data_IF_964218996061
#
_entry.id   IF_964218996061
#
_cell.length_a   1.000
_cell.length_b   1.000
_cell.length_c   1.000
_cell.angle_alpha   90.00
_cell.angle_beta   90.00
_cell.angle_gamma   90.00
#
_symmetry.space_group_name_H-M   'P 1'
#
loop_
_entity.id
_entity.type
_entity.pdbx_description
1 polymer ?
#
# COMPACT_ATOMS: atom_id res chain seq x y z
N UNK A 1 -19.05 2.16 5.42
CA UNK A 1 -18.30 2.99 4.97
C UNK A 1 -19.19 3.10 3.85
N UNK A 2 -19.43 4.60 3.22
CA UNK A 2 -20.27 4.84 1.73
C UNK A 2 -18.73 4.38 0.65
N UNK A 3 -17.66 5.02 0.70
CA UNK A 3 -16.25 4.83 -0.05
C UNK A 3 -16.23 3.23 0.09
N UNK A 4 -16.37 2.73 0.79
CA UNK A 4 -15.92 1.34 0.97
C UNK A 4 -17.53 0.57 -0.02
N UNK A 5 -18.18 0.44 -0.31
CA UNK A 5 -19.19 0.71 -1.71
C UNK A 5 -18.89 1.23 -2.78
N UNK A 6 -18.68 2.10 -2.84
CA UNK A 6 -18.13 2.64 -4.19
C UNK A 6 -16.76 2.30 -5.20
N UNK A 7 -15.63 1.41 -3.74
CA UNK A 7 -14.62 0.92 -4.50
C UNK A 7 -15.20 -0.58 -4.58
N UNK A 8 -15.85 -1.32 -3.90
CA UNK A 8 -16.98 -1.84 -4.20
C UNK A 8 -17.46 -2.45 -6.06
N UNK A 9 -17.71 -1.45 -6.15
CA UNK A 9 -18.73 -0.77 -7.61
C UNK A 9 -17.96 -0.82 -8.23
N UNK A 10 -16.66 0.18 -8.04
CA UNK A 10 -16.22 0.17 -9.27
C UNK A 10 -15.37 -1.23 -9.48
N UNK A 11 -15.12 -2.09 -8.53
CA UNK A 11 -13.77 -2.87 -8.91
C UNK A 11 -14.88 -4.37 -9.44
N UNK A 12 -16.08 -4.25 -9.38
CA UNK A 12 -17.34 -4.94 -9.79
C UNK A 12 -17.40 -4.71 -11.16
N UNK A 13 -17.59 -3.13 -11.85
CA UNK A 13 -17.94 -2.48 -12.87
C UNK A 13 -16.71 -2.94 -13.72
N UNK A 14 -15.01 -2.55 -13.29
CA UNK A 14 -14.22 -2.89 -14.13
C UNK A 14 -13.81 -4.36 -14.16
N UNK A 15 -13.81 -5.02 -13.73
CA UNK A 15 -13.58 -6.92 -13.50
C UNK A 15 -14.07 -7.56 -13.63
N UNK A 16 -15.84 -7.49 -13.42
CA UNK A 16 -16.75 -8.11 -13.30
C UNK A 16 -17.00 -9.51 -12.54
N UNK A 17 -16.92 -10.35 -13.11
CA UNK A 17 -17.01 -12.17 -12.65
C UNK A 17 -15.54 -12.41 -11.62
N UNK A 18 -14.23 -11.81 -12.27
CA UNK A 18 -13.09 -12.25 -11.87
C UNK A 18 -13.25 -11.70 -10.59
N UNK A 19 -13.44 -10.38 -10.04
CA UNK A 19 -14.08 -10.10 -8.76
C UNK A 19 -15.18 -10.65 -7.75
N UNK A 20 -16.34 -11.03 -8.64
CA UNK A 20 -17.31 -11.49 -7.83
C UNK A 20 -16.94 -13.21 -7.44
N UNK A 21 -15.70 -13.78 -8.39
CA UNK A 21 -15.34 -15.18 -7.84
C UNK A 21 -14.48 -14.55 -6.68
N UNK A 22 -13.86 -13.84 -6.28
CA UNK A 22 -12.98 -14.15 -4.63
C UNK A 22 -13.58 -14.31 -3.61
N UNK A 23 -12.95 -14.71 -2.71
CA UNK A 23 -13.85 -15.20 -1.18
C UNK A 23 -13.98 -13.52 -1.03
N UNK A 24 -15.23 -13.95 -0.10
CA UNK A 24 -15.58 -12.50 1.00
C UNK A 24 -14.36 -12.19 1.44
N UNK A 25 -13.48 -12.78 2.03
CA UNK A 25 -12.42 -12.00 3.16
C UNK A 25 -11.67 -11.53 2.54
N UNK A 26 -11.11 -11.84 1.09
CA UNK A 26 -10.19 -11.23 0.52
C UNK A 26 -10.68 -10.16 0.07
N UNK A 27 -11.97 -10.00 -0.60
CA UNK A 27 -13.04 -8.41 -1.10
C UNK A 27 -12.45 -7.87 0.04
N UNK A 28 -12.99 -7.91 1.42
CA UNK A 28 -12.93 -7.58 2.28
C UNK A 28 -11.60 -6.73 3.18
N UNK A 29 -10.44 -7.57 2.57
CA UNK A 29 -8.95 -7.18 2.75
C UNK A 29 -8.76 -5.76 1.71
N UNK A 30 -9.02 -6.56 0.26
CA UNK A 30 -8.65 -5.57 -0.81
C UNK A 30 -9.23 -4.32 -0.29
N UNK A 31 -10.36 -4.11 -0.39
CA UNK A 31 -11.29 -2.78 -0.02
C UNK A 31 -10.79 -1.67 1.23
N UNK A 32 -10.41 -2.74 2.07
CA UNK A 32 -9.44 -2.11 3.20
C UNK A 32 -8.03 -1.74 2.94
N UNK A 33 -7.22 -2.31 2.12
CA UNK A 33 -6.55 -1.71 1.65
C UNK A 33 -6.50 -0.98 0.86
N UNK A 34 -7.80 -0.89 -0.36
CA UNK A 34 -7.79 0.51 -1.05
C UNK A 34 -8.31 2.03 -0.26
N UNK A 35 -9.11 1.46 1.08
CA UNK A 35 -9.45 2.90 1.67
C UNK A 35 -7.76 3.38 2.39
N UNK A 36 -7.50 2.41 2.42
CA UNK A 36 -6.35 2.94 3.42
C UNK A 36 -5.32 3.49 2.30
N UNK A 37 -5.57 2.71 1.06
CA UNK A 37 -4.34 3.09 0.04
C UNK A 37 -4.31 5.03 -0.32
N UNK A 38 -5.23 5.62 -0.52
CA UNK A 38 -6.10 6.99 -0.67
C UNK A 38 -5.84 8.05 0.83
N UNK A 39 -5.30 7.50 1.65
CA UNK A 39 -4.74 8.33 3.54
C UNK A 39 -4.11 9.02 2.79
N UNK A 40 -3.63 9.83 3.18
CA UNK A 40 -2.82 10.99 3.66
C UNK A 40 -2.93 11.96 4.68
N UNK A 41 -1.89 12.18 5.31
CA UNK A 41 -1.80 12.79 6.62
C UNK A 41 -1.76 14.46 5.97
N UNK A 42 -2.95 15.41 6.16
CA UNK A 42 -2.35 16.47 5.42
C UNK A 42 -1.68 17.40 6.33
N UNK A 43 -1.13 18.21 5.20
CA UNK A 43 0.22 18.68 5.71
C UNK A 43 0.08 19.72 6.75
N UNK A 44 -0.79 20.35 6.63
CA UNK A 44 -1.10 21.89 7.72
C UNK A 44 -1.39 20.61 9.28
N UNK A 45 -1.96 19.50 9.35
CA UNK A 45 -2.41 19.26 10.23
C UNK A 45 -1.50 18.31 11.04
N UNK A 46 -0.70 17.55 10.02
CA UNK A 46 0.81 16.90 10.23
C UNK A 46 1.89 17.81 11.23
N UNK A 47 1.81 19.34 10.80
CA UNK A 47 2.37 20.02 11.19
C UNK A 47 1.82 20.51 12.46
N UNK A 48 0.80 20.96 12.59
CA UNK A 48 -0.03 21.41 14.03
C UNK A 48 0.42 20.38 15.18
N UNK A 49 -0.04 19.00 14.51
CA UNK A 49 0.13 18.18 15.77
C UNK A 49 1.66 17.83 16.30
N UNK A 50 2.44 17.99 15.32
CA UNK A 50 3.84 17.82 15.46
C UNK A 50 4.51 19.33 16.67
N UNK A 51 4.09 20.77 15.99
CA UNK A 51 4.43 21.76 16.57
C UNK A 51 3.80 21.91 17.95
N UNK A 52 2.13 21.19 18.54
CA UNK A 52 2.01 21.65 19.86
C UNK A 52 1.97 20.66 21.02
N UNK A 53 2.25 19.28 20.16
CA UNK A 53 1.89 17.89 21.17
C UNK A 53 3.41 17.29 21.47
N UNK A 54 4.32 18.00 21.08
CA UNK A 54 6.05 17.34 20.88
C UNK A 54 6.35 15.78 20.46
N UNK A 55 7.04 15.14 20.89
CA UNK A 55 8.26 15.63 21.58
C UNK A 55 8.92 16.65 20.23
N UNK A 56 9.57 17.59 21.13
CA UNK A 56 10.46 18.58 20.17
C UNK A 56 12.36 18.02 20.05
N UNK A 57 12.81 18.60 19.47
CA UNK A 57 14.18 18.30 19.36
C UNK A 57 14.85 17.46 18.02
N UNK A 58 16.10 17.16 17.87
CA UNK A 58 16.64 16.68 16.90
C UNK A 58 15.82 14.93 17.07
N UNK A 59 16.10 14.10 16.25
CA UNK A 59 16.24 12.38 16.57
C UNK A 59 14.49 12.16 17.24
N UNK A 60 13.87 13.06 17.23
CA UNK A 60 12.10 12.68 17.79
C UNK A 60 11.54 12.28 16.92
N UNK A 61 11.78 12.26 15.51
CA UNK A 61 10.64 11.98 14.55
C UNK A 61 10.12 10.70 14.59
N UNK A 62 10.41 9.59 14.88
CA UNK A 62 9.46 8.33 15.58
C UNK A 62 8.47 8.79 15.86
N UNK A 63 8.87 9.65 17.18
CA UNK A 63 7.85 9.68 18.48
C UNK A 63 6.90 11.22 17.91
N UNK A 64 7.20 11.78 16.72
CA UNK A 64 5.79 12.62 16.53
C UNK A 64 5.45 12.04 15.49
N UNK A 65 6.04 11.33 14.46
CA UNK A 65 5.13 10.55 13.64
C UNK A 65 3.62 10.03 14.57
N UNK A 66 4.69 8.84 15.76
CA UNK A 66 3.59 8.52 16.37
C UNK A 66 2.79 9.11 17.29
N UNK A 67 2.43 10.29 17.72
CA UNK A 67 1.27 11.49 18.17
C UNK A 67 0.75 11.55 16.69
N UNK A 68 1.03 12.43 15.60
CA UNK A 68 0.45 12.21 14.24
C UNK A 68 -0.49 11.44 14.21
N UNK A 69 0.13 9.98 13.72
CA UNK A 69 -0.86 8.51 14.04
C UNK A 69 -2.10 8.49 14.82
N UNK A 70 -1.70 8.89 16.03
CA UNK A 70 -3.20 8.83 17.09
C UNK A 70 -3.91 9.97 16.95
N UNK A 71 -3.63 10.75 16.43
CA UNK A 71 -4.87 12.02 16.25
C UNK A 71 -5.75 11.36 14.75
N UNK A 72 -4.50 11.15 13.65
CA UNK A 72 -5.33 11.40 12.55
C UNK A 72 -5.18 9.55 12.01
N UNK A 73 -5.00 8.81 12.65
CA UNK A 73 -4.73 7.62 11.91
C UNK A 73 -3.29 7.53 10.45
N UNK A 74 -4.35 6.55 9.89
CA UNK A 74 -3.45 6.53 8.44
C UNK A 74 -3.67 8.07 7.59
N UNK A 75 -4.50 8.86 8.11
CA UNK A 75 -4.60 10.34 7.33
C UNK A 75 -6.59 10.12 7.05
N UNK A 76 -6.65 11.54 6.33
CA UNK A 76 -7.58 11.79 5.46
C UNK A 76 -7.54 11.09 4.75
N UNK A 77 -8.82 10.43 3.60
CA UNK A 77 -8.92 9.82 2.60
C UNK A 77 -9.26 10.44 1.24
N UNK A 78 -9.07 10.53 0.04
CA UNK A 78 -10.03 11.24 -0.88
C UNK A 78 -10.56 9.89 -1.25
N UNK A 79 -12.43 9.89 -1.44
CA UNK A 79 -13.23 8.87 -2.03
C UNK A 79 -13.40 9.02 -3.19
N UNK A 80 -12.90 9.72 -3.78
CA UNK A 80 -12.73 9.98 -5.22
C UNK A 80 -11.37 9.48 -5.65
N UNK A 81 -10.16 9.61 -5.08
CA UNK A 81 -9.10 9.30 -5.46
C UNK A 81 -8.77 7.73 -5.41
N UNK A 82 -9.91 7.39 -4.57
CA UNK A 82 -10.31 5.29 -4.27
C UNK A 82 -10.70 4.97 -5.22
N UNK A 83 -11.52 5.73 -6.08
CA UNK A 83 -12.27 5.53 -7.69
C UNK A 83 -11.57 5.77 -8.79
N UNK A 84 -10.55 6.90 -8.69
CA UNK A 84 -10.50 7.35 -9.80
C UNK A 84 -9.35 6.84 -10.35
N UNK A 85 -9.40 6.72 -11.71
CA UNK A 85 -8.45 6.56 -13.04
C UNK A 85 -7.59 7.80 -13.47
N UNK A 86 -6.27 7.94 -13.01
CA UNK A 86 -5.76 9.00 -13.55
C UNK A 86 -4.57 8.84 -14.61
N UNK A 87 -4.13 9.42 -15.72
CA UNK A 87 -3.14 9.09 -16.60
C UNK A 87 -1.97 8.79 -16.51
N UNK A 88 -1.83 9.91 -15.15
CA UNK A 88 -0.47 10.11 -14.51
C UNK A 88 -0.48 9.03 -13.51
N UNK A 89 -1.18 8.15 -12.94
CA UNK A 89 -1.01 7.25 -11.75
C UNK A 89 -1.54 6.14 -12.38
N UNK A 90 -0.37 5.19 -11.89
CA UNK A 90 -1.21 3.50 -11.92
C UNK A 90 -1.43 3.36 -10.71
N UNK A 91 -2.98 2.83 -10.77
CA UNK A 91 -2.91 1.79 -9.08
C UNK A 91 -3.35 0.58 -9.37
N UNK A 92 -3.00 -0.47 -9.31
CA UNK A 92 -3.65 -1.86 -9.04
C UNK A 92 -3.19 -3.19 -8.38
N UNK A 93 -3.67 -4.13 -7.92
CA UNK A 93 -4.40 -4.62 -6.77
C UNK A 93 -4.16 -6.14 -6.67
N UNK A 94 -3.38 -7.16 -5.69
CA UNK A 94 -3.16 -8.22 -5.65
C UNK A 94 -4.20 -8.95 -4.45
N UNK A 95 -4.74 -10.06 -4.48
CA UNK A 95 -5.44 -10.87 -3.56
C UNK A 95 -4.74 -12.13 -3.33
N UNK A 96 -4.53 -13.11 -1.94
CA UNK A 96 -3.94 -13.72 -1.61
C UNK A 96 -4.38 -14.51 -0.35
N UNK A 97 -3.56 -15.49 0.49
CA UNK A 97 -3.46 -15.92 1.25
C UNK A 97 -2.46 -15.94 1.82
N UNK A 98 -1.84 -16.39 3.06
CA UNK A 98 -0.78 -16.80 3.48
C UNK A 98 -0.76 -18.25 4.50
N UNK A 99 0.09 -19.10 4.45
CA UNK A 99 0.25 -19.76 5.57
C UNK A 99 1.05 -19.65 6.50
N UNK A 100 1.32 -19.95 7.72
CA UNK A 100 2.47 -19.60 8.87
C UNK A 100 3.77 -19.38 8.00
N UNK A 101 4.43 -17.93 8.67
CA UNK A 101 6.00 -18.35 8.04
C UNK A 101 6.43 -18.30 6.73
N UNK A 102 5.32 -17.72 5.87
CA UNK A 102 5.54 -17.92 4.01
C UNK A 102 5.10 -16.97 4.03
N UNK A 103 5.87 -16.43 3.00
CA UNK A 103 5.87 -15.41 2.04
C UNK A 103 5.62 -15.60 0.50
N UNK A 104 5.00 -13.69 0.23
CA UNK A 104 4.96 -14.14 -1.91
C UNK A 104 5.52 -12.99 -2.31
N UNK A 105 6.19 -12.98 -3.38
CA UNK A 105 6.55 -12.04 -4.22
C UNK A 105 5.11 -11.23 -5.09
N UNK A 106 5.31 -9.98 -5.27
CA UNK A 106 4.23 -9.15 -6.20
C UNK A 106 4.84 -8.48 -6.83
N UNK A 107 5.13 -8.54 -7.99
CA UNK A 107 5.90 -8.32 -9.33
C UNK A 107 5.23 -6.79 -9.72
N UNK A 108 5.57 -5.64 -9.41
CA UNK A 108 5.13 -4.22 -9.64
C UNK A 108 6.04 -3.88 -10.96
N UNK A 109 5.52 -3.49 -11.98
CA UNK A 109 5.80 -2.92 -13.46
C UNK A 109 6.20 -1.98 -13.10
N UNK A 110 7.69 -0.99 -13.42
CA UNK A 110 7.88 0.26 -13.83
C UNK A 110 8.26 0.23 -14.51
N UNK A 111 6.69 1.33 -15.02
CA UNK A 111 6.96 2.03 -16.86
C UNK A 111 8.15 2.94 -16.86
N UNK A 112 8.60 2.58 -18.19
CA UNK A 112 9.25 3.37 -18.61
C UNK A 112 9.44 5.11 -18.72
N UNK A 113 8.18 5.35 -18.74
CA UNK A 113 8.04 6.98 -18.64
C UNK A 113 8.31 7.41 -17.41
N UNK A 114 8.77 6.94 -16.42
CA UNK A 114 9.37 7.95 -15.19
C UNK A 114 10.87 7.80 -15.11
N UNK A 115 11.64 7.36 -16.01
CA UNK A 115 13.08 6.62 -16.20
C UNK A 115 13.55 7.65 -17.16
N UNK A 116 14.87 8.07 -16.24
CA UNK A 116 15.92 9.31 -16.65
C UNK A 116 15.50 10.62 -16.26
N UNK A 117 14.68 10.77 -15.71
CA UNK A 117 13.64 12.24 -15.67
C UNK A 117 13.82 12.62 -14.14
N UNK A 118 14.09 14.15 -13.84
CA UNK A 118 14.15 14.63 -12.49
C UNK A 118 13.13 15.15 -12.14
N UNK A 119 11.99 14.48 -11.74
CA UNK A 119 10.41 15.33 -11.42
C UNK A 119 10.21 14.43 -10.28
N UNK A 120 8.96 14.58 -9.35
CA UNK A 120 8.49 14.32 -8.74
C UNK A 120 7.55 12.88 -8.94
N UNK A 121 8.29 11.87 -8.76
CA UNK A 121 7.21 10.87 -8.47
C UNK A 121 7.20 10.20 -7.32
N UNK A 122 6.33 9.20 -7.41
CA UNK A 122 5.76 8.33 -5.97
C UNK A 122 5.86 6.40 -6.25
N UNK A 123 5.85 6.18 -5.21
CA UNK A 123 5.22 3.96 -5.42
C UNK A 123 4.99 4.52 -3.95
N UNK A 124 4.17 4.17 -3.74
CA UNK A 124 2.42 3.46 -2.84
C UNK A 124 2.45 2.13 -2.54
N UNK A 125 2.42 1.06 -1.68
CA UNK A 125 2.37 0.30 -1.38
C UNK A 125 0.82 0.23 0.23
N UNK A 126 0.11 -0.34 -0.12
CA UNK A 126 -0.77 -0.35 0.78
C UNK A 126 -1.19 -2.11 1.44
N UNK A 127 -0.75 -2.97 1.80
CA UNK A 127 -1.41 -4.41 2.72
C UNK A 127 -2.20 -4.39 3.83
N UNK A 128 -3.53 -5.39 3.35
CA UNK A 128 -4.59 -5.18 4.49
C UNK A 128 -4.74 -6.25 4.95
N UNK A 129 -5.09 -7.34 6.11
CA UNK A 129 -5.85 -8.33 5.97
C UNK A 129 -6.50 -8.64 7.24
N UNK A 130 -7.21 -9.71 7.16
CA UNK A 130 -8.36 -10.31 8.09
C UNK A 130 -7.77 -11.29 8.93
N UNK A 131 -7.44 -11.51 9.99
CA UNK A 131 -7.17 -12.82 11.02
C UNK A 131 -7.76 -12.49 12.12
N UNK A 132 -8.16 -14.09 12.94
CA UNK A 132 -8.28 -14.02 14.45
C UNK A 132 -7.78 -13.04 15.22
N UNK A 133 -8.83 -12.73 16.08
CA UNK A 133 -8.41 -12.24 17.47
C UNK A 133 -8.14 -13.15 18.82
N UNK A 134 -7.18 -12.48 19.49
CA UNK A 134 -6.88 -12.97 20.91
C UNK A 134 -6.93 -12.61 22.03
N UNK A 135 -8.27 -12.41 22.26
CA UNK A 135 -8.95 -11.60 24.09
C UNK A 135 -7.76 -12.20 23.94
N UNK A 136 -7.79 -10.73 25.60
CA UNK A 136 -6.95 -10.43 26.67
C UNK A 136 -5.45 -10.40 26.40
N UNK A 137 -4.89 -10.36 24.91
CA UNK A 137 -4.00 -9.88 24.75
C UNK A 137 -3.87 -8.40 24.00
N UNK A 138 -2.54 -7.77 24.34
CA UNK A 138 -2.35 -6.32 24.11
C UNK A 138 -2.63 -5.74 22.87
N UNK A 139 -1.86 -6.90 21.81
CA UNK A 139 -1.48 -6.73 20.28
C UNK A 139 -3.17 -7.15 19.61
N UNK A 140 -4.16 -8.18 20.56
CA UNK A 140 -5.09 -8.23 19.86
C UNK A 140 -5.33 -9.15 18.90
N UNK A 141 -4.82 -9.38 17.42
CA UNK A 141 -4.76 -9.60 16.38
C UNK A 141 -3.67 -10.91 16.74
N UNK A 142 -4.27 -12.08 15.41
CA UNK A 142 -3.35 -12.89 16.18
C UNK A 142 -2.08 -13.40 15.12
N UNK A 143 -2.33 -12.67 13.72
CA UNK A 143 -1.15 -12.74 12.76
C UNK A 143 -0.59 -11.43 12.30
N UNK A 144 0.27 -11.52 12.17
CA UNK A 144 1.00 -10.33 11.64
C UNK A 144 1.52 -10.09 10.12
N UNK A 145 1.07 -9.41 9.24
CA UNK A 145 1.92 -9.64 8.02
C UNK A 145 2.57 -8.36 7.89
N UNK A 146 3.65 -7.79 7.36
CA UNK A 146 4.35 -7.06 6.69
C UNK A 146 5.16 -6.62 5.16
N UNK A 147 5.29 -5.51 4.95
CA UNK A 147 5.66 -5.15 3.34
C UNK A 147 7.25 -5.41 3.73
N UNK A 148 8.10 -6.03 2.80
CA UNK A 148 9.64 -5.74 3.32
C UNK A 148 10.23 -4.74 1.98
N UNK A 149 10.94 -3.95 2.47
CA UNK A 149 10.76 -3.04 1.90
C UNK A 149 12.16 -3.52 0.23
N UNK A 150 11.63 -3.09 -0.82
CA UNK A 150 12.18 -3.45 -1.95
C UNK A 150 14.08 -3.26 -1.94
N UNK A 151 14.51 -4.81 -2.32
CA UNK A 151 15.84 -4.46 -2.51
C UNK A 151 15.82 -2.99 -3.58
N UNK A 152 17.43 -2.41 -3.71
CA UNK A 152 17.60 -1.15 -4.43
C UNK A 152 16.39 -0.43 -5.24
N UNK A 153 15.25 -0.26 -4.21
CA UNK A 153 14.62 0.87 -4.60
C UNK A 153 15.04 2.33 -4.67
N UNK A 154 16.14 2.80 -4.25
CA UNK A 154 16.48 3.79 -4.13
C UNK A 154 17.44 4.45 -5.84
N UNK A 155 17.81 3.17 -6.63
CA UNK A 155 17.79 3.36 -8.04
C UNK A 155 16.91 3.94 -8.51
N UNK A 156 15.78 3.68 -8.16
CA UNK A 156 14.11 4.75 -8.50
C UNK A 156 14.54 6.12 -8.45
N UNK A 157 15.32 6.76 -7.50
CA UNK A 157 15.24 7.88 -7.39
C UNK A 157 14.96 8.30 -6.36
N UNK A 158 14.25 7.54 -5.81
CA UNK A 158 12.65 7.14 -4.47
C UNK A 158 14.03 6.94 -2.70
N UNK A 159 13.05 7.81 -2.00
CA UNK A 159 13.73 7.34 -0.36
C UNK A 159 12.38 7.31 0.60
N UNK A 160 12.19 6.67 1.17
CA UNK A 160 11.11 6.94 2.59
C UNK A 160 10.49 7.81 2.45
N UNK A 161 8.92 7.72 2.38
CA UNK A 161 8.01 9.03 2.64
C UNK A 161 8.46 9.68 4.12
N UNK A 162 8.25 10.87 4.45
CA UNK A 162 8.47 11.14 5.31
C UNK A 162 7.25 11.49 6.38
N UNK A 163 6.12 12.08 5.66
CA UNK A 163 4.98 12.00 6.41
C UNK A 163 3.68 10.79 5.97
N UNK A 164 4.26 10.09 7.11
CA UNK A 164 3.71 9.09 6.65
C UNK A 164 3.81 8.16 8.23
N UNK A 165 2.63 7.47 8.79
CA UNK A 165 3.10 6.30 9.90
C UNK A 165 4.79 5.66 9.61
N UNK A 166 5.34 5.29 10.76
CA UNK A 166 6.83 4.69 10.35
C UNK A 166 6.07 3.29 10.62
N UNK A 167 7.27 1.83 10.22
CA UNK A 167 7.16 0.82 10.16
C UNK A 167 6.78 0.29 11.53
N UNK A 168 7.43 1.03 12.72
CA UNK A 168 7.18 0.12 14.14
C UNK A 168 5.51 0.67 14.07
N UNK A 169 4.96 1.50 13.67
CA UNK A 169 3.62 1.72 13.77
C UNK A 169 2.78 1.68 12.62
N UNK A 170 3.23 0.94 12.03
CA UNK A 170 1.92 0.14 10.72
C UNK A 170 2.13 -1.42 11.05
N UNK A 171 3.24 -1.92 11.76
CA UNK A 171 3.69 -2.95 12.32
C UNK A 171 2.33 -3.33 13.66
N UNK A 172 1.43 -2.36 14.27
CA UNK A 172 0.76 -2.86 15.14
C UNK A 172 -0.25 -3.21 14.71
N UNK A 173 -0.94 -3.31 13.72
CA UNK A 173 -2.45 -3.06 12.87
C UNK A 173 -2.15 -4.41 12.21
N UNK A 174 -3.29 -4.29 11.61
CA UNK A 174 -3.76 -5.44 10.38
C UNK A 174 -4.41 -4.42 9.06
N UNK A 175 -3.17 -3.81 8.66
CA UNK A 175 -3.02 -2.81 7.60
C UNK A 175 -1.64 -1.81 7.96
N UNK A 176 -1.04 -2.17 6.76
CA UNK A 176 0.69 -1.65 6.62
C UNK A 176 0.64 -1.07 5.31
N UNK A 177 1.64 0.47 5.14
CA UNK A 177 1.43 0.91 4.32
C UNK A 177 2.48 1.97 4.44
N UNK A 178 3.38 1.87 3.00
CA UNK A 178 4.57 2.06 2.81
C UNK A 178 4.58 3.06 1.22
N UNK A 179 4.97 4.43 1.51
CA UNK A 179 5.25 5.35 0.61
C UNK A 179 6.47 5.55 0.43
N UNK A 180 7.32 5.31 -0.77
CA UNK A 180 8.52 6.48 -1.01
C UNK A 180 8.67 7.22 -2.14
N UNK A 181 9.10 8.00 -2.37
CA UNK A 181 9.71 9.54 -3.03
C UNK A 181 10.21 9.95 -3.19
N UNK A 182 10.62 10.33 -4.32
CA UNK A 182 11.86 11.08 -5.00
C UNK A 182 11.26 12.23 -6.22
N UNK A 183 12.64 13.31 -6.92
CA UNK A 183 12.64 13.60 -7.67
C UNK A 183 14.07 13.58 -8.46
N UNK A 184 14.63 12.74 -8.35
CA UNK A 184 15.65 12.27 -8.72
C UNK A 184 15.43 11.69 -10.15
N UNK A 185 16.52 11.18 -11.29
CA UNK A 185 16.22 10.53 -12.03
C UNK A 185 16.43 9.16 -11.39
N UNK A 186 14.96 8.14 -11.86
CA UNK A 186 15.32 6.87 -12.23
C UNK A 186 15.63 5.69 -12.93
N UNK A 187 16.53 4.97 -12.26
CA UNK A 187 17.25 4.29 -13.40
C UNK A 187 15.72 2.67 -13.62
N UNK A 188 15.31 3.04 -15.13
CA UNK A 188 14.64 2.08 -15.70
C UNK A 188 14.43 1.47 -16.75
N UNK A 189 14.69 0.51 -16.76
CA UNK A 189 15.10 -0.88 -17.85
C UNK A 189 13.23 -0.96 -18.92
N UNK A 190 13.47 -1.09 -20.15
CA UNK A 190 12.07 -1.67 -20.43
C UNK A 190 11.01 -2.27 -20.18
N UNK A 191 11.64 -3.79 -19.58
CA UNK A 191 11.22 -4.47 -18.70
C UNK A 191 11.01 -4.90 -17.17
N UNK A 192 11.70 -3.49 -16.76
CA UNK A 192 11.62 -3.44 -14.91
C UNK A 192 10.71 -4.02 -14.52
N UNK A 193 10.85 -4.83 -13.23
CA UNK A 193 9.89 -4.92 -12.06
C UNK A 193 10.64 -4.83 -10.88
N UNK A 194 9.75 -4.69 -9.72
CA UNK A 194 10.00 -4.49 -8.42
C UNK A 194 9.50 -5.22 -7.92
N UNK A 195 10.09 -6.24 -7.11
CA UNK A 195 9.07 -7.50 -6.54
C UNK A 195 9.09 -6.18 -4.98
N UNK A 196 7.95 -6.73 -5.01
CA UNK A 196 7.34 -6.13 -3.23
C UNK A 196 7.14 -7.78 -2.98
N UNK A 197 7.62 -7.93 -1.52
CA UNK A 197 7.32 -8.94 -0.85
C UNK A 197 6.38 -8.98 0.43
N UNK A 198 6.13 -9.77 0.40
CA UNK A 198 4.58 -9.96 1.49
C UNK A 198 4.86 -10.90 2.26
N UNK A 199 5.63 -10.87 3.52
CA UNK A 199 6.24 -11.56 4.84
C UNK A 199 4.91 -11.86 5.70
N UNK A 200 4.22 -13.17 6.13
CA UNK A 200 3.65 -13.01 7.02
C UNK A 200 4.70 -13.58 7.94
N UNK A 201 4.70 -12.80 9.33
CA UNK A 201 5.65 -13.13 10.80
C UNK A 201 4.97 -14.10 11.53
N UNK A 202 6.48 -14.74 12.21
CA UNK A 202 5.99 -15.84 13.25
C UNK A 202 4.79 -15.66 14.11
N UNK A 203 3.55 -15.90 14.33
CA UNK A 203 2.47 -15.72 15.62
C UNK A 203 3.14 -15.14 16.51
N UNK A 204 2.81 -14.45 17.38
CA UNK A 204 3.23 -13.90 18.58
C UNK A 204 1.39 -14.89 19.94
N UNK A 205 1.77 -16.10 19.51
CA UNK A 205 1.32 -16.56 20.97
C UNK A 205 0.31 -17.58 20.36
N UNK A 206 -0.69 -18.14 20.57
CA UNK A 206 -1.89 -19.05 19.60
C UNK A 206 -1.41 -19.28 18.74
N UNK A 207 -0.64 -20.33 17.64
CA UNK A 207 -0.32 -20.99 16.44
C UNK A 207 -1.82 -21.03 15.97
N UNK A 208 -2.08 -20.13 14.37
CA UNK A 208 -3.12 -19.99 13.53
C UNK A 208 -2.03 -20.78 11.82
N UNK A 209 -2.70 -22.14 12.04
CA UNK A 209 -2.66 -22.78 10.86
C UNK A 209 -3.15 -22.30 9.82
N UNK A 210 -4.75 -21.93 9.91
CA UNK A 210 -5.00 -21.18 9.14
C UNK A 210 -4.42 -20.20 7.82
N UNK A 211 -4.66 -20.04 6.64
CA UNK A 211 -4.34 -19.39 5.75
C UNK A 211 -4.92 -18.13 6.16
N UNK A 212 -4.40 -17.18 6.26
CA UNK A 212 -4.74 -15.61 6.28
C UNK A 212 -5.09 -15.05 5.11
N UNK A 213 -6.32 -14.40 4.75
CA UNK A 213 -6.28 -13.57 3.81
C UNK A 213 -5.98 -12.48 3.69
N UNK A 214 -4.88 -11.40 2.40
CA UNK A 214 -4.86 -10.60 2.13
C UNK A 214 -5.15 -9.79 0.66
N UNK A 215 -5.43 -8.30 0.69
CA UNK A 215 -4.95 -7.86 -0.26
C UNK A 215 -4.43 -6.36 -0.41
N UNK A 216 -3.51 -6.71 -1.15
CA UNK A 216 -2.27 -5.34 -1.63
C UNK A 216 -3.22 -4.26 -2.53
N UNK A 217 -2.70 -2.92 -2.51
CA UNK A 217 -2.94 -2.00 -3.53
C UNK A 217 -1.34 -1.13 -3.39
N UNK A 218 -1.33 -0.96 -4.85
CA UNK A 218 -0.28 -1.04 -5.15
C UNK A 218 -0.09 0.55 -6.20
N UNK A 219 0.53 1.97 -5.99
CA UNK A 219 0.27 2.63 -6.94
C UNK A 219 1.74 3.32 -7.50
N UNK A 220 2.20 3.51 -8.73
CA UNK A 220 3.36 4.02 -9.16
C UNK A 220 2.44 5.81 -9.76
N UNK A 221 3.53 6.79 -9.68
CA UNK A 221 2.42 8.19 -10.13
C UNK A 221 3.86 8.70 -10.18
N UNK A 222 3.88 9.67 -11.58
CA UNK A 222 4.16 10.67 -11.70
C UNK A 222 3.55 11.43 -11.88
N UNK A 223 3.38 12.91 -11.44
CA UNK A 223 2.56 14.09 -11.79
C UNK A 223 2.55 14.95 -13.38
N UNK A 224 1.43 14.56 -14.12
CA UNK A 224 1.63 15.15 -15.41
C UNK A 224 2.44 14.20 -16.05
N UNK A 225 2.26 12.94 -16.15
CA UNK A 225 3.32 11.92 -17.12
C UNK A 225 1.98 10.87 -17.52
N UNK A 226 1.54 11.53 -18.52
CA UNK A 226 -0.02 11.16 -18.88
C UNK A 226 0.20 9.26 -19.20
N UNK A 227 1.55 9.20 -19.92
CA UNK A 227 1.80 7.84 -20.24
C UNK A 227 1.58 6.38 -18.98
N UNK A 228 2.03 7.05 -18.26
CA UNK A 228 2.45 6.09 -17.09
C UNK A 228 1.07 4.84 -16.95
N UNK A 229 0.11 5.32 -17.39
CA UNK A 229 -1.82 4.46 -16.86
C UNK A 229 -1.18 3.51 -17.85
N UNK A 230 -1.47 4.09 -19.40
CA UNK A 230 -1.03 2.54 -20.15
C UNK A 230 -0.13 1.49 -20.05
N UNK A 231 1.50 2.39 -20.00
CA UNK A 231 2.56 1.62 -19.83
C UNK A 231 2.11 0.43 -18.76
N UNK A 232 1.27 0.68 -17.50
CA UNK A 232 1.42 -0.35 -16.51
C UNK A 232 0.56 -1.29 -16.81
N UNK A 233 -0.79 -0.78 -17.33
CA UNK A 233 -1.82 -1.57 -17.55
C UNK A 233 -1.57 -2.69 -18.65
N UNK A 234 -0.54 -2.28 -19.50
CA UNK A 234 -0.21 -3.03 -20.89
C UNK A 234 0.77 -4.47 -20.05
N UNK A 235 1.17 -4.48 -19.44
CA UNK A 235 2.04 -5.18 -18.25
C UNK A 235 1.11 -5.72 -17.35
N UNK A 236 0.24 -5.67 -16.87
CA UNK A 236 -0.53 -6.07 -15.79
C UNK A 236 -1.98 -6.78 -16.33
N UNK A 237 -2.30 -6.24 -17.47
CA UNK A 237 -3.54 -7.14 -17.61
C UNK A 237 -3.02 -9.07 -18.45
N UNK A 238 -4.51 -9.57 -18.10
CA UNK A 238 -3.96 -10.94 -18.31
C UNK A 238 -4.09 -10.75 -20.09
N UNK A 239 -2.64 -11.92 -20.64
CA UNK A 239 -3.22 -11.97 -22.25
C UNK A 239 -4.25 -12.56 -22.11
N UNK A 240 -5.51 -12.39 -23.20
CA UNK A 240 -6.46 -13.28 -23.43
C UNK A 240 -5.99 -14.24 -24.13
N UNK A 241 -6.58 -15.76 -23.37
CA UNK A 241 -6.09 -16.45 -23.88
C UNK A 241 -6.63 -16.27 -25.06
N UNK A 242 -5.82 -16.54 -26.70
CA UNK A 242 -6.86 -17.15 -27.77
C UNK A 242 -7.11 -18.23 -27.81
N UNK A 243 -8.44 -18.49 -28.61
CA UNK A 243 -9.12 -19.46 -28.58
C UNK A 243 -8.37 -20.52 -29.76
#
# INVERSE_FOLDING_TARGET
>A
SRTAHRIHDALEAEYGQEFLQLSNPQRAALIKALLVHSARWPGPTATLVRDLLGPFGRGQAPRQKDNIRRFIGYGAFDADDAVACAADRATFWAVGSLANERSVDVSVPIPVAIGGRTHPHYISATLAWLTPVQPGRKAYRAVRMKLVDPVDIENLGVTAHGNQPDGNQTNRGTVYTRCWSGDRAAVVTGNMVVPLKIQREPDAGATVDEMVPFGLAVTVSMPGQIALYDEVRARVRPTPVRP
#
